data_IF_289482348041
#
_entry.id   IF_289482348041
#
_cell.length_a   1.000
_cell.length_b   1.000
_cell.length_c   1.000
_cell.angle_alpha   90.00
_cell.angle_beta   90.00
_cell.angle_gamma   90.00
#
_symmetry.space_group_name_H-M   'P 1'
#
loop_
_entity.id
_entity.type
_entity.pdbx_description
1 polymer ?
#
# COMPACT_ATOMS: atom_id res chain seq x y z
N UNK A 1 -16.79 -38.33 -14.40
CA UNK A 1 -17.11 -36.92 -13.52
C UNK A 1 -18.53 -37.53 -12.22
N UNK A 2 -18.31 -37.21 -11.52
CA UNK A 2 -19.51 -37.40 -10.13
C UNK A 2 -20.47 -36.08 -10.78
N UNK A 3 -21.85 -36.79 -10.61
CA UNK A 3 -23.27 -35.67 -10.87
C UNK A 3 -23.07 -35.05 -9.37
N UNK A 4 -22.75 -34.01 -9.18
CA UNK A 4 -23.01 -33.38 -7.93
C UNK A 4 -24.67 -33.47 -7.77
N UNK A 5 -25.07 -33.65 -6.02
CA UNK A 5 -26.37 -33.71 -5.21
C UNK A 5 -26.27 -32.81 -4.53
N UNK A 6 -27.75 -32.50 -4.42
CA UNK A 6 -28.23 -32.10 -3.24
C UNK A 6 -27.23 -33.13 -2.09
N UNK A 7 -27.35 -33.83 -1.56
CA UNK A 7 -26.75 -34.48 -0.27
C UNK A 7 -24.97 -33.91 -0.70
N UNK A 8 -24.36 -34.59 -1.79
CA UNK A 8 -23.17 -33.85 -2.13
C UNK A 8 -22.97 -32.37 -1.61
N UNK A 9 -23.76 -31.23 -1.47
CA UNK A 9 -23.71 -30.27 -1.64
C UNK A 9 -23.89 -29.56 -0.25
N UNK A 10 -24.83 -30.17 0.23
CA UNK A 10 -24.81 -30.38 1.42
C UNK A 10 -23.73 -30.46 2.57
N UNK A 11 -23.20 -31.52 2.78
CA UNK A 11 -21.73 -32.17 2.86
C UNK A 11 -20.47 -31.25 2.77
N UNK A 12 -20.89 -30.59 1.47
CA UNK A 12 -19.23 -29.65 1.36
C UNK A 12 -19.89 -28.37 1.88
N UNK A 13 -20.74 -27.75 1.98
CA UNK A 13 -21.17 -26.39 2.51
C UNK A 13 -21.05 -26.41 3.72
N UNK A 14 -21.50 -27.58 4.48
CA UNK A 14 -21.06 -27.82 6.11
C UNK A 14 -20.06 -28.05 6.84
N UNK A 15 -18.74 -28.72 5.92
CA UNK A 15 -17.53 -28.62 6.44
C UNK A 15 -17.14 -26.90 5.70
N UNK A 16 -17.41 -26.54 4.95
CA UNK A 16 -16.68 -24.92 4.21
C UNK A 16 -17.29 -24.30 5.64
N UNK A 17 -17.86 -24.40 6.33
CA UNK A 17 -18.75 -23.26 7.35
C UNK A 17 -17.94 -23.90 9.18
N UNK A 18 -17.17 -25.07 8.57
CA UNK A 18 -16.32 -25.51 9.92
C UNK A 18 -17.67 -26.28 10.88
N UNK A 19 -18.88 -26.65 10.40
CA UNK A 19 -18.98 -27.01 11.21
C UNK A 19 -19.46 -28.83 11.05
N UNK A 20 -19.72 -29.57 11.90
CA UNK A 20 -19.25 -31.13 12.18
C UNK A 20 -20.84 -31.34 12.00
N UNK A 21 -21.64 -32.82 11.83
CA UNK A 21 -22.80 -32.96 11.57
C UNK A 21 -23.75 -32.85 13.16
N UNK A 22 -23.01 -33.06 13.84
CA UNK A 22 -23.40 -32.70 15.44
C UNK A 22 -24.03 -31.53 15.46
N UNK A 23 -23.38 -30.26 14.94
CA UNK A 23 -23.24 -28.63 15.18
C UNK A 23 -24.45 -28.05 14.14
N UNK A 24 -24.41 -28.62 12.91
CA UNK A 24 -25.34 -28.16 11.94
C UNK A 24 -27.05 -28.89 12.44
N UNK A 25 -26.61 -30.00 13.29
CA UNK A 25 -28.17 -30.63 13.64
C UNK A 25 -28.83 -29.86 15.02
N UNK A 26 -27.68 -29.36 15.69
CA UNK A 26 -27.87 -28.43 16.96
C UNK A 26 -28.30 -26.82 16.45
N UNK A 27 -27.79 -26.74 15.27
CA UNK A 27 -28.55 -24.67 14.72
C UNK A 27 -29.94 -25.77 14.15
N UNK A 28 -30.11 -26.28 13.85
CA UNK A 28 -31.17 -27.02 12.94
C UNK A 28 -32.89 -27.50 14.44
N UNK A 29 -31.81 -27.55 15.23
CA UNK A 29 -32.78 -28.25 16.05
C UNK A 29 -33.10 -29.93 15.43
N UNK A 30 -32.45 -30.66 15.17
CA UNK A 30 -32.79 -31.97 14.97
C UNK A 30 -31.87 -32.81 15.17
N UNK A 31 -31.60 -33.90 15.04
CA UNK A 31 -31.19 -35.19 15.51
C UNK A 31 -29.93 -35.20 14.30
N UNK A 32 -28.51 -35.57 14.54
CA UNK A 32 -27.56 -35.62 14.22
C UNK A 32 -27.23 -36.63 12.95
N UNK A 33 -28.22 -37.64 13.71
CA UNK A 33 -28.49 -39.10 12.44
C UNK A 33 -29.37 -38.28 10.99
N UNK A 34 -30.39 -37.65 11.64
CA UNK A 34 -30.97 -36.57 10.11
C UNK A 34 -29.83 -36.02 9.01
N UNK A 35 -29.59 -35.11 9.91
CA UNK A 35 -27.79 -34.67 8.85
C UNK A 35 -27.35 -35.62 8.38
N UNK A 36 -26.70 -36.83 8.84
CA UNK A 36 -26.18 -38.14 8.48
C UNK A 36 -27.17 -38.77 7.23
N UNK A 37 -28.27 -38.53 6.94
CA UNK A 37 -29.01 -39.24 6.27
C UNK A 37 -29.51 -37.90 4.99
N UNK A 38 -29.41 -37.09 5.07
CA UNK A 38 -29.70 -36.20 4.58
C UNK A 38 -28.02 -35.88 3.61
N UNK A 39 -27.14 -36.34 3.74
CA UNK A 39 -25.42 -36.20 2.85
C UNK A 39 -25.61 -37.18 2.80
N UNK A 40 -26.59 -38.46 2.75
CA UNK A 40 -26.25 -39.66 2.28
C UNK A 40 -27.63 -40.13 1.22
N UNK A 41 -28.44 -38.71 0.83
CA UNK A 41 -29.06 -39.25 -0.24
C UNK A 41 -30.83 -38.82 -0.12
N UNK A 42 -31.30 -38.91 1.57
CA UNK A 42 -32.54 -38.18 1.52
C UNK A 42 -32.34 -36.58 1.71
N UNK A 43 -33.37 -36.31 1.76
CA UNK A 43 -34.08 -34.95 2.06
C UNK A 43 -34.42 -34.10 3.07
N UNK A 44 -34.09 -33.35 3.66
CA UNK A 44 -34.97 -32.70 4.99
C UNK A 44 -36.30 -32.27 4.54
N UNK A 45 -37.12 -31.90 5.61
CA UNK A 45 -38.24 -31.42 5.08
C UNK A 45 -38.32 -29.78 4.83
N UNK A 46 -39.17 -29.57 3.88
CA UNK A 46 -39.15 -28.01 3.17
C UNK A 46 -39.07 -26.79 4.35
N UNK A 47 -39.44 -27.39 4.99
CA UNK A 47 -39.29 -26.21 6.30
C UNK A 47 -38.12 -25.75 6.74
N UNK A 48 -37.12 -26.72 6.67
CA UNK A 48 -35.66 -26.73 7.00
C UNK A 48 -34.97 -26.15 5.89
N UNK A 49 -35.43 -26.39 4.82
CA UNK A 49 -34.67 -25.44 3.91
C UNK A 49 -34.04 -24.41 3.75
N UNK A 50 -34.93 -23.04 3.97
CA UNK A 50 -34.25 -21.88 4.67
C UNK A 50 -33.57 -21.90 5.46
N UNK A 51 -33.54 -22.55 6.57
CA UNK A 51 -32.50 -22.68 7.43
C UNK A 51 -31.29 -23.12 7.50
N UNK A 52 -31.38 -24.32 6.87
CA UNK A 52 -30.06 -25.10 6.33
C UNK A 52 -29.42 -23.80 5.06
N UNK A 53 -29.63 -23.14 4.08
CA UNK A 53 -29.18 -22.58 3.71
C UNK A 53 -28.33 -21.09 4.17
N UNK A 54 -29.34 -20.89 5.39
CA UNK A 54 -28.86 -19.72 6.34
C UNK A 54 -27.70 -20.14 7.31
N UNK A 55 -27.88 -21.25 7.96
CA UNK A 55 -26.78 -21.88 8.23
C UNK A 55 -25.54 -21.89 7.57
N UNK A 56 -25.51 -22.47 6.37
CA UNK A 56 -24.13 -23.22 5.80
C UNK A 56 -23.79 -21.79 4.88
N UNK A 57 -24.47 -20.30 4.91
CA UNK A 57 -24.62 -18.87 4.31
C UNK A 57 -24.24 -19.22 2.54
N UNK A 58 -25.48 -20.10 2.26
CA UNK A 58 -25.81 -20.04 0.58
C UNK A 58 -27.07 -19.69 0.46
N UNK A 59 -26.92 -19.76 -0.68
CA UNK A 59 -28.76 -19.39 -1.51
C UNK A 59 -29.23 -20.85 -1.59
N UNK A 60 -30.65 -21.10 -1.52
CA UNK A 60 -31.13 -22.35 -2.01
C UNK A 60 -31.16 -22.87 -3.40
N UNK A 61 -30.52 -21.84 -4.43
CA UNK A 61 -30.50 -22.15 -5.59
C UNK A 61 -28.73 -22.79 -5.61
N UNK A 62 -27.74 -22.97 -4.62
CA UNK A 62 -27.10 -22.84 -4.62
C UNK A 62 -26.92 -24.56 -4.22
N UNK A 63 -27.51 -24.50 -2.80
CA UNK A 63 -27.77 -25.79 -2.06
C UNK A 63 -28.78 -26.87 -2.88
N UNK A 64 -29.06 -26.06 -4.01
CA UNK A 64 -29.95 -27.64 -5.07
C UNK A 64 -29.02 -27.67 -5.98
N UNK A 65 -27.90 -27.16 -6.45
CA UNK A 65 -27.51 -27.07 -7.50
C UNK A 65 -28.14 -27.14 -8.61
N UNK A 66 -28.63 -25.87 -8.37
CA UNK A 66 -29.27 -24.72 -9.70
C UNK A 66 -28.76 -23.62 -10.20
N UNK A 67 -27.34 -23.72 -9.12
CA UNK A 67 -26.28 -22.32 -10.00
C UNK A 67 -25.32 -22.83 -8.56
N UNK A 68 -24.01 -22.40 -9.44
CA UNK A 68 -22.66 -22.53 -8.56
C UNK A 68 -22.98 -21.38 -7.63
N UNK A 69 -22.22 -21.37 -6.60
CA UNK A 69 -22.31 -20.00 -5.59
C UNK A 69 -21.32 -19.17 -6.03
N UNK A 70 -21.73 -18.19 -6.43
CA UNK A 70 -21.41 -16.59 -6.93
C UNK A 70 -19.97 -16.52 -6.01
N UNK A 71 -18.57 -16.26 -6.56
CA UNK A 71 -17.60 -16.08 -5.66
C UNK A 71 -18.01 -14.17 -4.61
N UNK A 72 -17.35 -14.23 -3.53
CA UNK A 72 -17.72 -12.84 -2.89
C UNK A 72 -17.44 -11.68 -4.04
N UNK A 73 -17.94 -10.58 -4.09
CA UNK A 73 -17.49 -9.49 -4.56
C UNK A 73 -16.26 -8.94 -4.92
N UNK A 74 -15.30 -9.22 -5.76
CA UNK A 74 -13.95 -8.61 -5.60
C UNK A 74 -14.25 -6.86 -5.36
N UNK A 75 -14.35 -6.52 -4.97
CA UNK A 75 -14.50 -4.77 -4.35
C UNK A 75 -13.30 -4.37 -5.36
N UNK A 76 -12.06 -4.46 -5.26
CA UNK A 76 -10.77 -4.00 -5.73
C UNK A 76 -10.87 -4.47 -6.78
N UNK A 77 -11.51 -5.42 -7.59
CA UNK A 77 -11.41 -5.64 -9.19
C UNK A 77 -12.45 -4.57 -9.73
N UNK A 78 -13.75 -4.87 -9.08
CA UNK A 78 -14.49 -3.52 -8.90
C UNK A 78 -14.31 -2.10 -9.12
N UNK A 79 -13.35 -1.62 -8.36
CA UNK A 79 -12.79 -0.68 -8.22
C UNK A 79 -12.03 0.10 -9.50
N UNK A 80 -10.69 -1.32 -9.46
CA UNK A 80 -9.99 -1.35 -10.82
C UNK A 80 -10.73 -1.35 -12.65
N UNK A 81 -11.91 -1.95 -12.51
CA UNK A 81 -12.72 -1.78 -13.82
C UNK A 81 -13.13 -0.54 -13.93
N UNK A 82 -13.45 -0.06 -13.09
CA UNK A 82 -14.61 1.23 -12.88
C UNK A 82 -13.13 2.51 -13.21
N UNK A 83 -12.06 2.04 -12.41
CA UNK A 83 -10.87 3.36 -12.71
C UNK A 83 -9.91 3.10 -14.05
N UNK A 84 -10.01 1.86 -14.68
CA UNK A 84 -9.97 2.04 -15.71
C UNK A 84 -9.73 2.89 -17.62
N UNK A 85 -11.02 3.42 -17.31
CA UNK A 85 -11.63 4.60 -18.08
C UNK A 85 -11.58 5.71 -18.02
N UNK A 86 -10.62 5.89 -16.69
CA UNK A 86 -10.73 7.84 -15.80
C UNK A 86 -9.15 8.22 -16.67
N UNK A 87 -9.26 9.62 -16.71
CA UNK A 87 -8.26 10.31 -16.93
C UNK A 87 -7.03 9.74 -15.98
N UNK A 88 -5.81 10.51 -16.09
CA UNK A 88 -4.66 10.28 -14.60
C UNK A 88 -4.82 11.14 -14.04
N UNK A 89 -5.92 12.16 -13.88
CA UNK A 89 -5.93 13.34 -13.11
C UNK A 89 -7.18 12.53 -12.47
N UNK A 90 -8.51 11.82 -12.91
CA UNK A 90 -9.28 10.86 -11.78
C UNK A 90 -8.72 10.20 -11.05
N UNK A 91 -8.03 9.06 -11.78
CA UNK A 91 -7.37 8.07 -10.91
C UNK A 91 -6.23 8.75 -10.01
N UNK A 92 -5.89 9.79 -10.05
CA UNK A 92 -5.04 10.08 -8.56
C UNK A 92 -6.00 10.75 -7.78
N UNK A 93 -7.34 11.57 -8.62
CA UNK A 93 -7.97 11.94 -7.06
C UNK A 93 -8.80 10.66 -6.22
N UNK A 94 -9.19 9.44 -7.22
CA UNK A 94 -9.98 8.44 -6.38
C UNK A 94 -8.94 8.24 -6.07
N UNK A 95 -7.61 7.28 -6.34
CA UNK A 95 -6.63 6.92 -5.29
C UNK A 95 -6.41 7.87 -3.59
N UNK A 96 -6.33 8.88 -3.71
CA UNK A 96 -6.24 9.76 -2.67
C UNK A 96 -7.33 9.85 -1.93
N UNK A 97 -8.72 9.62 -2.47
CA UNK A 97 -9.96 9.29 -1.73
C UNK A 97 -10.18 8.50 -1.41
N UNK A 98 -9.65 6.93 -2.14
CA UNK A 98 -9.96 6.03 -1.41
C UNK A 98 -8.38 5.48 -0.01
N UNK A 99 -7.42 6.00 -0.21
CA UNK A 99 -6.37 6.09 0.81
C UNK A 99 -6.89 6.52 2.16
N UNK A 100 -7.36 8.16 1.91
CA UNK A 100 -7.73 9.14 2.89
C UNK A 100 -9.01 7.97 3.54
N UNK A 101 -9.65 7.58 2.62
CA UNK A 101 -11.26 7.06 3.71
C UNK A 101 -10.50 5.31 4.02
N UNK A 102 -9.80 4.48 3.51
CA UNK A 102 -8.96 3.50 4.23
C UNK A 102 -8.20 4.08 5.39
N UNK A 103 -7.89 4.83 5.37
CA UNK A 103 -6.99 5.17 6.77
C UNK A 103 -7.95 5.63 7.82
N UNK A 104 -8.72 6.72 7.44
CA UNK A 104 -10.24 6.98 8.20
C UNK A 104 -10.91 5.81 8.39
N UNK A 105 -10.76 4.40 7.97
CA UNK A 105 -11.61 3.27 8.98
C UNK A 105 -10.72 2.78 9.79
N UNK A 106 -9.96 3.60 10.20
CA UNK A 106 -9.14 2.93 11.54
C UNK A 106 -9.73 3.65 13.07
N UNK A 107 -10.59 4.68 13.24
CA UNK A 107 -11.14 5.06 13.96
C UNK A 107 -12.23 4.48 14.35
N UNK A 108 -12.46 3.80 15.20
CA UNK A 108 -13.23 3.12 15.66
C UNK A 108 -14.77 3.64 15.79
N UNK A 109 -14.95 4.88 15.68
CA UNK A 109 -16.34 5.86 16.37
C UNK A 109 -16.59 6.00 14.92
N UNK A 110 -15.60 6.03 13.42
CA UNK A 110 -16.48 6.30 12.46
C UNK A 110 -17.98 6.34 11.57
N UNK A 111 -18.11 6.89 10.93
CA UNK A 111 -19.38 7.03 10.25
C UNK A 111 -19.15 7.31 8.95
N UNK A 112 -19.18 5.87 8.13
CA UNK A 112 -19.00 5.64 6.75
C UNK A 112 -19.47 6.75 6.04
N UNK A 113 -20.71 6.45 6.15
CA UNK A 113 -21.70 7.77 5.13
C UNK A 113 -21.05 9.29 5.35
N UNK A 114 -20.36 9.12 6.29
CA UNK A 114 -20.07 10.99 6.77
C UNK A 114 -19.01 11.16 6.43
N UNK A 115 -18.10 10.46 5.99
CA UNK A 115 -16.45 10.46 5.81
C UNK A 115 -16.25 10.55 4.32
N UNK A 116 -15.74 11.95 4.21
CA UNK A 116 -15.44 12.09 2.95
C UNK A 116 -14.24 13.02 2.61
N UNK A 117 -13.15 13.14 1.43
CA UNK A 117 -11.79 13.79 1.02
C UNK A 117 -12.09 15.27 1.83
N UNK A 118 -11.19 16.12 2.75
CA UNK A 118 -11.75 17.51 3.15
C UNK A 118 -11.52 18.42 2.12
N UNK A 119 -12.34 19.24 1.62
CA UNK A 119 -12.06 20.21 0.87
C UNK A 119 -11.59 21.49 1.29
N UNK A 120 -11.93 21.96 2.91
CA UNK A 120 -11.43 23.27 3.30
C UNK A 120 -10.83 23.08 4.30
N UNK A 121 -9.31 22.84 3.85
CA UNK A 121 -7.73 22.78 4.40
C UNK A 121 -7.36 23.70 4.60
N UNK A 122 -6.47 23.90 5.89
CA UNK A 122 -5.23 24.83 6.36
C UNK A 122 -4.17 23.84 5.52
N UNK A 123 -3.34 25.17 5.24
CA UNK A 123 -1.79 25.07 4.81
C UNK A 123 -1.63 23.92 5.84
N UNK A 124 -0.76 22.60 5.19
CA UNK A 124 0.25 21.48 5.63
C UNK A 124 -0.60 20.56 7.17
N UNK A 125 -2.17 20.65 6.52
CA UNK A 125 -2.66 19.29 6.88
C UNK A 125 -3.06 17.94 6.23
N UNK A 126 -2.66 16.94 7.23
CA UNK A 126 -2.08 15.75 7.09
C UNK A 126 -3.17 14.65 7.42
N UNK A 127 -3.37 13.20 7.12
CA UNK A 127 -3.99 12.62 7.88
C UNK A 127 -3.35 11.57 8.22
N UNK A 128 -2.70 11.60 9.70
CA UNK A 128 -1.86 10.45 10.18
C UNK A 128 -2.31 9.06 10.95
N UNK A 129 -1.63 8.02 10.33
CA UNK A 129 -2.11 6.77 11.21
C UNK A 129 -0.91 6.14 11.75
N UNK A 130 -1.12 5.53 13.34
CA UNK A 130 0.24 5.24 13.76
C UNK A 130 -0.94 3.79 14.56
N UNK A 131 -0.38 2.86 13.84
CA UNK A 131 -0.44 1.44 14.51
C UNK A 131 0.51 0.40 14.98
N UNK A 132 0.32 -0.55 15.41
CA UNK A 132 1.45 -1.51 15.52
C UNK A 132 1.63 -2.00 14.47
N UNK A 133 0.86 -2.11 13.44
CA UNK A 133 1.10 -3.31 12.26
C UNK A 133 1.46 -1.93 10.85
N UNK A 134 0.95 -0.87 11.28
CA UNK A 134 1.35 -0.08 9.87
C UNK A 134 1.26 1.46 10.63
N UNK A 135 2.21 2.42 9.87
CA UNK A 135 2.87 3.87 9.71
C UNK A 135 2.24 4.58 8.68
N UNK A 136 1.04 5.22 8.72
CA UNK A 136 0.35 5.91 7.25
C UNK A 136 1.24 7.20 7.79
N UNK A 137 0.84 7.84 6.99
CA UNK A 137 0.84 9.64 6.56
C UNK A 137 1.19 10.19 5.37
N UNK A 138 -0.05 11.21 5.06
CA UNK A 138 -0.68 11.72 3.91
C UNK A 138 -1.03 13.48 4.58
N UNK A 139 -0.36 13.86 3.17
CA UNK A 139 -0.09 15.39 2.86
C UNK A 139 -1.40 15.89 2.00
N UNK A 140 -2.66 16.58 2.74
CA UNK A 140 -4.07 16.25 1.88
C UNK A 140 -3.81 17.79 1.27
N UNK A 141 -3.22 18.55 1.56
CA UNK A 141 -3.26 20.15 0.73
C UNK A 141 -3.04 20.04 -0.81
N UNK A 142 -3.34 20.55 -1.80
CA UNK A 142 -3.43 20.10 -3.29
C UNK A 142 -2.50 20.96 -4.24
N UNK A 143 -1.56 21.20 -3.20
CA UNK A 143 -0.01 22.26 -4.23
C UNK A 143 0.81 21.11 -4.00
N UNK A 144 1.03 20.09 -3.16
CA UNK A 144 1.99 18.70 -3.04
C UNK A 144 1.39 17.57 -2.18
N UNK A 145 0.38 17.19 -2.95
CA UNK A 145 0.05 15.32 -2.06
C UNK A 145 0.42 14.44 -2.49
N UNK A 146 1.07 13.56 -1.05
CA UNK A 146 2.03 12.38 -1.45
C UNK A 146 0.98 11.66 0.04
N UNK A 147 1.15 10.34 0.03
CA UNK A 147 0.90 9.50 0.92
C UNK A 147 2.11 8.14 1.04
N UNK A 148 2.13 8.08 2.74
CA UNK A 148 2.98 7.35 2.91
C UNK A 148 2.54 6.04 3.83
N UNK A 149 2.40 4.37 3.42
CA UNK A 149 1.49 3.44 3.89
C UNK A 149 2.60 2.67 4.34
N UNK A 150 3.50 2.34 5.47
CA UNK A 150 4.76 0.94 5.80
C UNK A 150 3.89 -0.06 6.63
N UNK A 151 3.90 -0.67 6.19
CA UNK A 151 3.50 -2.05 6.62
C UNK A 151 4.54 -2.24 7.69
N UNK A 152 4.36 -2.47 8.70
CA UNK A 152 5.32 -2.82 10.20
C UNK A 152 5.75 -4.10 10.14
N UNK A 153 6.81 -5.04 10.06
CA UNK A 153 6.72 -6.20 9.94
C UNK A 153 6.68 -6.55 12.27
N UNK A 154 6.67 -7.61 12.17
CA UNK A 154 6.50 -8.55 13.25
C UNK A 154 7.51 -8.37 14.45
N UNK A 155 8.82 -8.36 13.56
CA UNK A 155 10.21 -8.16 14.20
C UNK A 155 10.58 -6.52 14.22
N UNK A 156 9.85 -5.61 13.84
CA UNK A 156 9.89 -4.22 13.89
C UNK A 156 11.05 -4.21 12.42
N UNK A 157 11.56 -3.05 12.44
CA UNK A 157 11.99 -2.06 10.86
C UNK A 157 14.13 -2.21 10.65
N UNK A 158 14.16 -2.82 11.97
CA UNK A 158 15.82 -2.70 12.43
C UNK A 158 16.23 -2.90 11.28
N UNK A 159 15.72 -4.34 10.68
CA UNK A 159 16.53 -5.39 9.49
C UNK A 159 16.53 -4.56 8.01
N UNK A 160 15.28 -3.14 8.03
CA UNK A 160 15.67 -2.43 6.90
C UNK A 160 15.91 -0.99 7.24
N UNK A 161 16.12 -0.63 8.26
CA UNK A 161 17.11 0.15 8.69
C UNK A 161 18.36 0.60 9.09
N UNK A 162 18.83 -0.45 9.08
CA UNK A 162 20.54 -0.80 9.21
C UNK A 162 21.24 0.31 8.72
N UNK A 163 22.23 1.22 9.02
CA UNK A 163 23.17 1.98 8.38
C UNK A 163 24.28 1.02 7.71
N UNK A 164 24.27 1.31 5.94
CA UNK A 164 25.57 1.08 5.66
C UNK A 164 25.53 2.05 4.48
N UNK A 165 26.98 1.25 4.18
CA UNK A 165 28.07 2.60 3.27
C UNK A 165 27.15 3.01 2.10
N UNK A 166 26.47 2.49 1.81
CA UNK A 166 25.83 3.08 0.38
C UNK A 166 24.44 4.13 0.94
N UNK A 167 23.59 3.99 1.76
CA UNK A 167 23.15 4.74 2.48
C UNK A 167 23.61 5.92 3.22
N UNK A 168 24.76 5.83 3.70
CA UNK A 168 25.66 7.02 4.52
C UNK A 168 26.09 7.84 3.24
N UNK A 169 26.59 7.03 2.28
CA UNK A 169 27.13 8.12 0.70
C UNK A 169 25.65 9.24 0.41
N UNK A 170 24.57 8.16 0.29
CA UNK A 170 23.21 9.07 0.04
C UNK A 170 23.39 10.26 1.19
N UNK A 171 23.25 9.64 1.83
CA UNK A 171 23.04 10.78 3.23
C UNK A 171 23.87 12.39 3.01
N UNK A 172 25.10 11.72 2.79
CA UNK A 172 26.34 12.81 2.80
C UNK A 172 25.61 13.87 1.14
N UNK A 173 25.41 13.22 0.16
CA UNK A 173 25.36 13.45 -1.33
C UNK A 173 24.00 14.40 -0.96
N UNK A 174 22.88 14.07 -0.21
CA UNK A 174 21.74 14.84 -0.13
C UNK A 174 22.18 16.16 0.74
N UNK A 175 22.74 15.57 1.74
CA UNK A 175 23.16 17.32 2.98
C UNK A 175 23.72 18.31 1.89
N UNK A 176 24.41 17.98 0.96
CA UNK A 176 25.28 18.90 0.04
C UNK A 176 24.26 19.76 -1.55
N UNK A 177 24.12 21.15 -0.71
CA UNK A 177 23.31 22.53 -1.13
C UNK A 177 23.45 21.85 -3.07
N UNK A 178 24.57 21.91 -3.61
CA UNK A 178 24.90 21.64 -4.76
C UNK A 178 24.60 20.34 -5.55
N UNK A 179 24.59 19.25 -4.78
CA UNK A 179 24.39 18.00 -5.35
C UNK A 179 22.96 18.11 -5.21
N UNK A 180 21.98 18.91 -4.56
CA UNK A 180 20.41 18.93 -4.73
C UNK A 180 19.41 19.58 -5.37
N UNK A 181 20.64 20.97 -5.83
CA UNK A 181 20.42 22.00 -7.01
C UNK A 181 20.68 20.84 -8.41
N UNK A 182 21.79 20.29 -8.55
CA UNK A 182 22.05 19.50 -9.36
C UNK A 182 21.30 18.02 -9.85
N UNK A 183 20.61 17.50 -8.65
CA UNK A 183 19.54 16.42 -8.58
C UNK A 183 18.20 17.13 -9.20
N UNK A 184 17.87 18.07 -8.53
CA UNK A 184 16.41 19.10 -8.78
C UNK A 184 15.99 19.21 -10.27
N UNK A 185 17.45 19.87 -10.65
CA UNK A 185 17.66 20.34 -12.18
C UNK A 185 17.62 19.02 -12.94
N UNK A 186 18.60 18.17 -12.58
CA UNK A 186 18.11 17.19 -13.36
C UNK A 186 16.82 15.85 -13.52
N UNK A 187 16.11 16.37 -12.70
CA UNK A 187 14.53 15.91 -12.42
C UNK A 187 14.08 16.65 -13.49
N UNK A 188 14.03 17.55 -13.46
CA UNK A 188 12.92 18.59 -14.42
C UNK A 188 13.09 18.71 -15.41
N UNK A 189 14.25 17.91 -16.34
CA UNK A 189 14.51 17.77 -17.90
C UNK A 189 13.70 16.53 -18.29
N UNK A 190 13.34 17.12 -19.29
CA UNK A 190 12.23 16.16 -20.47
C UNK A 190 12.82 14.50 -20.25
N UNK A 191 11.79 13.55 -20.28
CA UNK A 191 12.13 12.30 -20.74
C UNK A 191 13.27 12.02 -21.72
N UNK A 192 14.60 11.27 -21.48
CA UNK A 192 15.67 11.33 -22.72
C UNK A 192 16.09 12.57 -23.31
N UNK A 193 16.23 13.39 -22.23
CA UNK A 193 16.79 14.32 -22.42
C UNK A 193 18.54 13.85 -21.99
N UNK A 194 19.68 14.39 -22.57
CA UNK A 194 21.00 14.21 -22.35
C UNK A 194 21.46 15.47 -21.88
N UNK A 195 22.50 14.99 -20.50
CA UNK A 195 23.26 16.29 -19.81
C UNK A 195 24.70 16.21 -20.11
N UNK A 196 25.83 16.77 -20.11
CA UNK A 196 27.01 17.24 -20.13
C UNK A 196 27.74 17.84 -18.46
N UNK A 197 28.79 17.43 -18.34
CA UNK A 197 29.19 17.63 -16.90
C UNK A 197 29.10 19.77 -17.47
N UNK A 198 29.72 19.76 -18.38
CA UNK A 198 29.89 21.44 -19.03
C UNK A 198 28.55 22.12 -19.31
N UNK A 199 27.60 21.46 -19.11
CA UNK A 199 25.94 21.57 -19.48
C UNK A 199 25.38 22.30 -18.41
N UNK A 200 25.66 21.15 -17.56
CA UNK A 200 24.99 21.07 -15.51
C UNK A 200 26.09 21.91 -15.20
N UNK A 201 27.88 21.98 -15.64
CA UNK A 201 28.00 23.51 -14.85
C UNK A 201 27.40 24.88 -15.23
N UNK A 202 27.80 25.09 -16.27
CA UNK A 202 26.91 26.39 -16.95
C UNK A 202 25.34 26.57 -16.74
N UNK A 203 24.44 25.43 -16.40
CA UNK A 203 22.92 25.83 -16.11
C UNK A 203 23.06 26.23 -14.42
N UNK A 204 24.29 25.54 -13.78
CA UNK A 204 24.19 25.76 -12.31
C UNK A 204 24.87 26.63 -12.08
N UNK A 205 26.04 27.68 -12.41
CA UNK A 205 27.04 28.24 -12.09
C UNK A 205 27.82 27.86 -11.17
N UNK A 206 28.21 27.12 -11.41
CA UNK A 206 29.20 26.16 -10.77
C UNK A 206 30.22 24.97 -11.76
N UNK A 207 32.02 25.42 -10.72
CA UNK A 207 32.83 24.59 -11.76
C UNK A 207 32.42 23.71 -12.16
N UNK A 208 32.93 23.13 -13.21
CA UNK A 208 32.57 21.75 -14.34
C UNK A 208 33.53 20.45 -13.27
N UNK A 209 34.84 20.78 -12.20
CA UNK A 209 35.60 19.99 -11.60
C UNK A 209 34.35 19.31 -10.74
N UNK A 210 33.39 20.87 -9.52
CA UNK A 210 32.55 20.61 -8.66
C UNK A 210 31.67 19.32 -9.22
N UNK A 211 30.55 19.89 -10.44
CA UNK A 211 30.03 19.31 -11.14
C UNK A 211 30.17 18.01 -11.13
N UNK A 212 31.38 17.58 -11.79
CA UNK A 212 31.85 15.95 -12.13
C UNK A 212 31.98 14.73 -11.31
N UNK A 213 32.61 15.87 -10.11
CA UNK A 213 32.81 15.43 -8.51
C UNK A 213 31.35 14.64 -7.76
N UNK A 214 30.20 15.60 -7.97
CA UNK A 214 28.78 15.50 -7.76
C UNK A 214 28.21 13.92 -8.54
N UNK A 215 28.62 14.15 -9.95
CA UNK A 215 27.77 13.54 -11.05
C UNK A 215 28.18 12.00 -11.02
N UNK A 216 29.61 12.23 -10.13
CA UNK A 216 30.30 10.78 -10.24
C UNK A 216 29.79 10.04 -8.61
N UNK A 217 29.49 10.30 -7.90
CA UNK A 217 28.51 10.18 -6.27
C UNK A 217 27.41 10.00 -6.59
N UNK A 218 26.87 10.59 -7.68
CA UNK A 218 25.22 10.30 -8.91
C UNK A 218 25.54 9.24 -9.08
N UNK A 219 26.66 8.36 -9.97
CA UNK A 219 26.58 7.15 -10.84
C UNK A 219 26.89 6.78 -9.77
N UNK A 220 27.50 6.39 -8.79
CA UNK A 220 27.53 5.36 -7.37
C UNK A 220 26.81 5.09 -6.66
N UNK A 221 25.65 5.93 -6.87
CA UNK A 221 24.57 5.59 -6.06
C UNK A 221 23.58 4.94 -6.79
N UNK A 222 23.67 5.45 -8.46
CA UNK A 222 22.65 4.80 -9.72
C UNK A 222 21.48 5.77 -9.85
N UNK A 223 21.71 6.88 -9.44
CA UNK A 223 20.43 7.91 -9.60
C UNK A 223 21.10 8.33 -10.90
N UNK A 224 22.12 8.48 -11.40
CA UNK A 224 22.12 9.02 -12.74
C UNK A 224 22.96 7.88 -13.71
N UNK A 225 22.53 7.65 -14.51
CA UNK A 225 23.70 6.42 -15.41
C UNK A 225 24.11 7.55 -17.04
N UNK A 226 25.36 6.75 -17.18
CA UNK A 226 26.35 6.73 -18.15
C UNK A 226 26.02 6.60 -19.95
N UNK A 227 26.25 7.28 -20.77
CA UNK A 227 26.88 6.91 -21.94
C UNK A 227 27.72 7.38 -22.58
N UNK A 228 28.74 6.63 -23.76
CA UNK A 228 29.43 7.26 -24.57
C UNK A 228 29.14 7.69 -25.73
N UNK A 229 29.09 9.11 -26.55
CA UNK A 229 28.80 9.28 -27.67
C UNK A 229 29.80 9.92 -28.32
N UNK A 230 29.93 9.34 -29.60
CA UNK A 230 31.30 9.81 -30.56
C UNK A 230 30.98 10.82 -31.55
N UNK A 231 31.34 12.02 -31.44
CA UNK A 231 30.54 13.36 -32.08
C UNK A 231 31.88 14.20 -32.88
N UNK A 232 31.62 14.00 -33.88
CA UNK A 232 32.92 14.48 -34.46
C UNK A 232 34.20 13.97 -34.40
N UNK A 233 34.37 12.52 -34.56
CA UNK A 233 35.55 11.54 -34.26
C UNK A 233 35.92 11.91 -32.52
N UNK A 234 35.42 12.48 -31.63
CA UNK A 234 35.50 12.53 -30.26
C UNK A 234 34.49 11.96 -29.03
N UNK A 235 34.88 10.96 -28.36
CA UNK A 235 34.33 10.93 -27.80
C UNK A 235 33.88 11.30 -26.31
N UNK A 236 32.73 11.66 -25.91
CA UNK A 236 32.21 12.44 -25.55
C UNK A 236 31.63 11.77 -24.17
N UNK A 237 31.70 11.84 -22.96
CA UNK A 237 30.61 11.37 -21.54
C UNK A 237 29.17 12.31 -21.63
N UNK A 238 28.10 11.65 -21.63
CA UNK A 238 26.93 12.01 -21.70
C UNK A 238 26.22 11.00 -20.58
N UNK A 239 25.60 12.03 -19.94
CA UNK A 239 24.38 11.76 -18.93
C UNK A 239 22.90 11.86 -18.75
N UNK A 240 22.17 10.82 -18.29
CA UNK A 240 20.93 11.23 -18.12
C UNK A 240 19.98 10.74 -16.84
N UNK A 241 19.34 11.25 -16.05
CA UNK A 241 19.04 10.75 -15.04
C UNK A 241 17.53 9.66 -15.01
N UNK A 242 17.96 8.82 -13.77
CA UNK A 242 17.30 7.70 -13.53
C UNK A 242 15.96 7.87 -13.25
N UNK A 243 14.97 9.07 -13.11
CA UNK A 243 13.75 9.43 -12.18
C UNK A 243 13.59 8.66 -11.13
N UNK A 244 14.57 8.39 -10.34
CA UNK A 244 14.27 7.71 -8.96
C UNK A 244 13.09 8.35 -8.21
N UNK A 245 12.13 7.60 -8.24
CA UNK A 245 10.60 7.76 -7.12
C UNK A 245 11.37 7.74 -6.03
N UNK A 246 11.97 7.17 -5.15
CA UNK A 246 12.45 7.43 -3.54
C UNK A 246 13.67 9.02 -3.46
N UNK A 247 14.02 9.09 -4.64
CA UNK A 247 15.11 10.49 -4.47
C UNK A 247 14.03 11.71 -3.78
N UNK A 248 12.91 11.86 -4.80
CA UNK A 248 12.03 12.60 -4.95
C UNK A 248 11.54 12.48 -3.83
N UNK A 249 10.47 11.21 -3.19
CA UNK A 249 9.91 11.10 -2.55
C UNK A 249 10.74 11.18 -0.76
N UNK A 250 11.80 11.23 -0.71
CA UNK A 250 12.98 12.02 -0.12
C UNK A 250 13.12 13.08 0.47
N UNK A 251 13.60 13.76 -1.20
CA UNK A 251 13.24 15.51 -0.65
C UNK A 251 11.82 15.72 -0.21
N UNK A 252 10.67 15.35 -0.82
CA UNK A 252 8.98 15.96 -0.61
C UNK A 252 8.70 16.10 0.97
N UNK A 253 9.99 14.56 1.28
CA UNK A 253 9.19 14.16 2.93
C UNK A 253 10.45 14.99 3.73
N UNK A 254 11.30 15.37 3.38
CA UNK A 254 12.34 16.26 4.39
C UNK A 254 11.86 17.46 4.34
N UNK A 255 11.21 18.04 3.45
CA UNK A 255 10.09 19.60 3.88
C UNK A 255 9.30 19.17 4.44
N UNK A 256 8.42 18.56 4.12
CA UNK A 256 7.28 17.89 5.29
C UNK A 256 7.48 17.80 6.56
N UNK A 257 8.91 17.28 7.14
CA UNK A 257 9.36 17.17 8.15
C UNK A 257 10.04 18.31 8.82
N UNK A 258 10.63 19.06 8.22
CA UNK A 258 10.95 20.08 8.77
C UNK A 258 9.94 21.21 9.09
N UNK A 259 9.03 20.72 8.12
CA UNK A 259 7.66 22.10 8.43
C UNK A 259 6.69 21.88 9.96
N UNK A 260 7.40 20.54 10.38
CA UNK A 260 6.44 20.32 11.37
C UNK A 260 5.10 19.92 11.03
N UNK A 261 4.72 18.72 11.72
CA UNK A 261 3.32 17.82 10.94
C UNK A 261 2.38 18.36 12.56
N UNK A 262 1.84 19.63 12.33
CA UNK A 262 0.97 19.60 13.47
C UNK A 262 -0.55 19.89 13.04
N UNK A 263 -1.12 19.71 12.16
CA UNK A 263 -2.12 19.94 11.67
C UNK A 263 -2.79 18.43 11.11
N UNK A 264 -2.99 17.72 11.88
CA UNK A 264 -3.53 16.22 11.69
C UNK A 264 -5.12 15.81 11.36
N UNK A 265 -5.70 14.93 10.82
CA UNK A 265 -7.34 15.14 10.22
C UNK A 265 -6.89 13.91 9.51
N UNK A 266 -7.42 12.97 9.44
CA UNK A 266 -7.64 12.37 10.93
C UNK A 266 -6.27 12.37 11.78
N UNK A 267 -6.08 12.14 12.82
CA UNK A 267 -4.74 11.86 13.70
C UNK A 267 -5.45 10.39 14.15
N UNK A 268 -4.66 9.26 14.00
CA UNK A 268 -5.43 7.98 14.21
C UNK A 268 -3.62 7.67 14.97
N UNK A 269 -4.11 6.78 16.52
CA UNK A 269 -3.16 7.04 17.58
C UNK A 269 -3.18 5.95 18.40
N UNK A 270 -2.93 4.73 17.82
CA UNK A 270 -3.49 3.34 18.29
C UNK A 270 -2.59 2.53 18.62
N UNK A 271 -1.11 2.67 18.21
CA UNK A 271 0.16 1.65 18.91
C UNK A 271 0.84 2.00 20.24
N UNK A 272 1.23 0.47 20.44
CA UNK A 272 1.26 0.02 21.70
C UNK A 272 2.65 -0.56 21.71
N UNK A 273 3.31 -0.64 20.09
CA UNK A 273 4.71 -1.35 19.93
C UNK A 273 5.63 -0.16 18.62
N UNK A 274 6.36 0.62 19.03
CA UNK A 274 6.97 1.51 18.15
C UNK A 274 7.79 0.34 16.99
N UNK A 275 7.71 1.35 15.71
CA UNK A 275 8.21 0.44 14.56
C UNK A 275 9.36 0.62 14.90
N UNK A 276 10.77 0.65 15.71
CA UNK A 276 11.57 -0.22 16.15
C UNK A 276 11.42 -1.09 17.12
N UNK A 277 11.37 -2.00 16.99
CA UNK A 277 10.69 -3.27 18.10
C UNK A 277 12.31 -3.35 18.84
N UNK A 278 12.02 -3.72 19.93
CA UNK A 278 13.26 -4.59 20.76
C UNK A 278 13.57 -5.44 20.58
N UNK A 279 14.55 -6.48 20.54
CA UNK A 279 15.30 -7.34 20.61
C UNK A 279 14.24 -8.41 21.36
N UNK A 280 14.15 -9.75 21.25
CA UNK A 280 13.61 -10.65 22.31
C UNK A 280 14.54 -10.82 23.29
N UNK A 281 13.92 -10.40 24.88
CA UNK A 281 14.95 -10.67 25.61
C UNK A 281 14.82 -8.79 26.22
N UNK A 282 15.09 -7.74 25.60
CA UNK A 282 14.55 -6.08 25.93
C UNK A 282 14.01 -5.87 25.84
N UNK A 283 12.61 -6.47 25.65
CA UNK A 283 11.37 -5.58 25.89
C UNK A 283 10.66 -5.44 27.04
N UNK A 284 11.27 -6.30 28.19
CA UNK A 284 11.21 -7.04 29.73
C UNK A 284 11.76 -5.17 30.57
N UNK A 285 12.80 -4.67 29.65
CA UNK A 285 13.16 -3.40 30.25
C UNK A 285 12.44 -2.34 30.02
N UNK A 286 10.95 -2.05 29.11
CA UNK A 286 10.53 -1.40 28.91
C UNK A 286 8.80 -1.31 29.26
N UNK A 287 8.65 -2.23 30.06
CA UNK A 287 7.55 -2.79 30.92
C UNK A 287 7.40 -1.95 32.62
N UNK A 288 8.02 -0.90 32.78
CA UNK A 288 7.86 -0.57 33.68
C UNK A 288 6.77 0.97 33.91
#
# INVERSE_FOLDING_TARGET
METQTFASRLAHYRKRAGLGQKELAAILNVTPQAVSKWENGSFPDSTLLPEIAKALDISLDVLFCIKEEEPEPDHILEIMKQSAELTDAERTRLGFETMYRFICTYDRNLDPEKTAFPTNLKPETFAQLRTDEVLGLMRLDADAQFFTYLKLPEEGIHGYATPNERVLKLFRLLSDEDAVKLITFSEGVPRNYILTTGSLAQHLDLPEERVAGIVQQCLDLGIIWKLRAEIGGKVHDIYSYVHAVPVTAILVLAKALTGFITNCEPNIDTWNKGAFRPHAGEADRFAE
#
